data_IF_534281297513
#
_entry.id   IF_534281297513
#
_cell.length_a   1.000
_cell.length_b   1.000
_cell.length_c   1.000
_cell.angle_alpha   90.00
_cell.angle_beta   90.00
_cell.angle_gamma   90.00
#
_symmetry.space_group_name_H-M   'P 1'
#
loop_
_entity.id
_entity.type
_entity.pdbx_description
1 polymer ?
#
# COMPACT_ATOMS: atom_id res chain seq x y z
N UNK A 1 19.75 -0.19 -7.69
CA UNK A 1 19.50 -1.93 -7.89
C UNK A 1 20.25 -2.30 -6.49
N UNK A 2 18.91 -2.96 -5.58
CA UNK A 2 19.17 -3.41 -4.37
C UNK A 2 19.75 -4.72 -4.84
N UNK A 3 20.98 -5.40 -4.49
CA UNK A 3 21.77 -7.24 -4.95
C UNK A 3 20.63 -7.36 -3.38
N UNK A 4 19.72 -8.60 -3.93
CA UNK A 4 19.01 -9.62 -3.50
C UNK A 4 19.63 -11.06 -3.62
N UNK A 5 21.36 -11.04 -4.09
CA UNK A 5 21.61 -12.02 -3.69
C UNK A 5 22.54 -12.55 -2.82
N UNK A 6 22.02 -13.22 -1.97
CA UNK A 6 22.96 -13.98 -0.95
C UNK A 6 23.11 -14.02 0.17
N UNK A 7 22.22 -15.09 1.05
CA UNK A 7 22.98 -15.14 2.27
C UNK A 7 22.34 -15.45 3.49
N UNK A 8 21.53 -16.46 3.81
CA UNK A 8 21.21 -16.83 5.38
C UNK A 8 22.25 -16.52 6.51
N UNK A 9 22.00 -14.61 6.57
CA UNK A 9 22.66 -14.50 7.74
C UNK A 9 21.66 -14.31 8.88
N UNK A 10 21.70 -14.65 9.94
CA UNK A 10 20.70 -14.30 10.90
C UNK A 10 20.67 -12.84 11.63
N UNK A 11 20.75 -12.14 10.56
CA UNK A 11 21.01 -10.15 10.98
C UNK A 11 20.30 -9.80 9.61
N UNK A 12 19.86 -9.97 8.37
CA UNK A 12 19.54 -9.27 7.45
C UNK A 12 17.86 -8.91 7.92
N UNK A 13 18.38 -7.95 8.65
CA UNK A 13 16.65 -7.11 8.98
C UNK A 13 16.21 -6.48 7.42
N UNK A 14 14.95 -6.59 6.94
CA UNK A 14 14.33 -6.02 6.26
C UNK A 14 13.72 -4.35 6.89
N UNK A 15 14.26 -3.41 6.42
CA UNK A 15 13.73 -2.09 6.90
C UNK A 15 12.65 -1.49 5.86
N UNK A 16 11.77 -0.65 5.98
CA UNK A 16 10.65 -0.25 5.54
C UNK A 16 11.44 1.94 5.95
N UNK A 17 11.33 2.39 5.05
CA UNK A 17 11.60 3.85 5.57
C UNK A 17 9.95 4.26 5.69
N UNK A 18 9.79 5.00 6.76
CA UNK A 18 8.80 5.91 7.43
C UNK A 18 9.45 7.41 7.37
N UNK A 19 8.74 8.13 6.39
CA UNK A 19 9.05 9.51 6.44
C UNK A 19 8.94 10.91 7.57
N UNK A 20 7.93 10.40 8.54
CA UNK A 20 8.10 11.02 10.16
C UNK A 20 8.70 9.97 10.82
N UNK A 21 9.10 8.29 10.85
CA UNK A 21 9.67 8.23 11.86
C UNK A 21 11.12 7.05 11.70
N UNK A 22 11.75 7.78 10.42
CA UNK A 22 12.25 7.03 9.92
C UNK A 22 12.65 5.43 9.61
N UNK A 23 13.96 4.69 9.21
CA UNK A 23 14.15 2.76 8.77
C UNK A 23 12.77 2.45 10.23
N UNK A 24 11.99 1.90 9.96
CA UNK A 24 11.43 1.43 10.50
C UNK A 24 11.88 -0.52 10.49
N UNK A 25 12.03 -1.40 11.33
CA UNK A 25 12.06 -2.54 11.47
C UNK A 25 11.01 -3.89 10.74
N UNK A 26 10.77 -4.04 9.42
CA UNK A 26 10.11 -5.33 8.87
C UNK A 26 9.71 -6.52 10.08
N UNK A 27 8.83 -6.92 10.37
CA UNK A 27 8.58 -8.31 11.05
C UNK A 27 9.99 -9.66 10.35
N UNK A 28 10.66 -9.78 11.25
CA UNK A 28 11.49 -10.93 11.69
C UNK A 28 11.17 -12.51 11.49
N UNK A 29 12.05 -13.31 11.61
CA UNK A 29 12.02 -14.31 12.62
C UNK A 29 12.20 -14.22 13.70
N UNK A 30 11.24 -15.24 14.18
CA UNK A 30 11.08 -15.01 15.70
C UNK A 30 10.21 -13.89 16.83
N UNK A 31 9.45 -12.64 15.78
CA UNK A 31 8.05 -11.67 16.09
C UNK A 31 7.14 -12.53 15.96
N UNK A 32 6.05 -12.28 17.39
CA UNK A 32 4.71 -12.43 17.54
C UNK A 32 3.83 -11.74 15.91
N UNK A 33 3.50 -12.85 15.18
CA UNK A 33 2.16 -12.18 13.83
C UNK A 33 1.26 -12.91 14.45
N UNK A 34 -0.04 -12.79 14.40
CA UNK A 34 -1.51 -13.32 14.79
C UNK A 34 -1.52 -14.28 15.93
N UNK A 35 -0.97 -13.74 16.68
CA UNK A 35 -0.44 -14.77 18.16
C UNK A 35 0.47 -16.07 18.01
N UNK A 36 1.06 -16.14 16.91
CA UNK A 36 1.93 -17.23 16.44
C UNK A 36 3.64 -16.37 15.91
N UNK A 37 4.26 -17.39 16.10
CA UNK A 37 5.42 -16.93 16.30
C UNK A 37 6.32 -16.94 14.80
N UNK A 38 6.47 -16.06 14.09
CA UNK A 38 7.29 -16.14 12.57
C UNK A 38 8.31 -17.36 12.59
N UNK A 39 7.96 -18.15 11.89
CA UNK A 39 9.68 -19.21 11.54
C UNK A 39 10.18 -18.77 10.04
N UNK A 40 9.47 -18.38 8.88
CA UNK A 40 9.88 -17.77 7.68
C UNK A 40 9.32 -16.14 7.43
N UNK A 41 9.85 -15.70 6.96
CA UNK A 41 9.16 -14.65 6.30
C UNK A 41 10.01 -14.20 5.00
N UNK A 42 9.35 -13.60 3.90
CA UNK A 42 10.12 -13.99 2.12
C UNK A 42 9.20 -12.65 1.76
N UNK A 43 10.11 -11.97 1.06
CA UNK A 43 9.28 -10.63 0.16
C UNK A 43 8.72 -11.44 -1.32
N UNK A 44 7.31 -11.78 -1.33
CA UNK A 44 6.20 -12.04 -2.29
C UNK A 44 6.92 -10.90 -3.15
N UNK A 45 6.26 -9.95 -3.20
CA UNK A 45 6.00 -8.98 -4.31
C UNK A 45 6.23 -7.34 -3.48
N UNK A 46 7.05 -6.75 -4.66
CA UNK A 46 7.07 -4.73 -4.51
C UNK A 46 6.43 -4.54 -5.94
N UNK A 47 5.29 -3.52 -5.71
CA UNK A 47 4.82 -2.91 -6.65
C UNK A 47 5.84 -1.08 -6.79
N UNK A 48 5.19 -0.42 -7.89
CA UNK A 48 5.22 0.53 -8.30
C UNK A 48 4.67 1.62 -7.37
N UNK A 49 3.41 1.30 -6.38
CA UNK A 49 2.42 2.08 -5.03
C UNK A 49 3.36 1.71 -3.90
N UNK A 50 4.25 1.41 -3.84
CA UNK A 50 4.87 1.51 -2.29
C UNK A 50 4.85 -0.19 -1.69
N UNK A 51 3.56 -0.46 -2.21
CA UNK A 51 2.87 -1.65 -1.74
C UNK A 51 4.10 -3.06 -1.40
N UNK A 52 4.18 -3.84 -0.41
CA UNK A 52 5.11 -5.19 -0.10
C UNK A 52 4.33 -5.91 -0.01
N UNK A 53 4.36 -6.80 -0.26
CA UNK A 53 3.96 -8.34 0.01
C UNK A 53 4.72 -9.46 0.46
N UNK A 54 4.70 -9.98 1.38
CA UNK A 54 5.62 -10.75 2.33
C UNK A 54 4.43 -12.44 2.57
N UNK A 55 5.54 -13.35 2.40
CA UNK A 55 4.91 -15.03 2.16
C UNK A 55 5.28 -15.02 3.33
N UNK A 56 4.81 -15.57 4.49
CA UNK A 56 4.98 -15.70 6.02
C UNK A 56 4.72 -17.29 5.87
N UNK A 57 5.16 -18.25 7.20
CA UNK A 57 4.93 -18.90 7.57
C UNK A 57 5.25 -19.03 9.11
N UNK A 58 3.87 -19.50 9.95
CA UNK A 58 3.98 -19.57 11.32
C UNK A 58 4.33 -21.11 12.08
N UNK A 59 4.92 -20.69 13.66
CA UNK A 59 5.17 -22.44 14.10
C UNK A 59 3.87 -23.01 14.89
N UNK A 60 2.83 -22.51 14.12
CA UNK A 60 1.37 -23.22 14.34
C UNK A 60 1.15 -24.08 12.58
N UNK A 61 1.70 -23.73 11.84
CA UNK A 61 1.72 -24.13 10.58
C UNK A 61 0.73 -23.24 9.83
N UNK A 62 0.43 -22.34 10.41
CA UNK A 62 0.16 -21.42 9.64
C UNK A 62 0.54 -20.44 8.25
N UNK A 63 0.42 -20.73 6.94
CA UNK A 63 1.07 -19.78 6.16
C UNK A 63 0.37 -18.53 5.39
N UNK A 64 0.77 -17.62 4.57
CA UNK A 64 0.24 -16.69 4.22
C UNK A 64 0.86 -16.01 3.30
N UNK A 65 0.03 -14.97 3.37
CA UNK A 65 0.19 -13.72 2.63
C UNK A 65 -0.53 -12.45 3.09
N UNK A 66 1.04 -11.69 3.97
CA UNK A 66 0.85 -10.51 4.16
C UNK A 66 1.09 -9.47 3.71
N UNK A 67 0.40 -8.20 3.05
CA UNK A 67 0.65 -6.72 2.44
C UNK A 67 0.49 -5.59 3.14
N UNK A 68 1.39 -5.03 2.96
CA UNK A 68 1.96 -3.71 3.68
C UNK A 68 2.01 -3.08 2.57
N UNK A 69 1.88 -1.44 2.97
CA UNK A 69 1.74 -0.56 2.08
C UNK A 69 0.71 0.62 2.98
N UNK A 70 1.15 2.12 2.68
CA UNK A 70 -0.07 2.75 2.53
C UNK A 70 -1.33 2.36 1.21
N UNK A 71 -2.24 1.82 1.77
CA UNK A 71 -3.12 1.81 1.20
C UNK A 71 -3.61 2.96 0.35
N UNK A 72 -2.89 3.43 -0.53
CA UNK A 72 -3.00 4.94 -1.18
C UNK A 72 -3.26 4.56 -2.65
N UNK A 73 -4.81 4.56 -2.19
CA UNK A 73 -5.66 4.09 -3.24
C UNK A 73 -5.53 4.98 -4.30
N UNK A 74 -5.17 4.37 -5.62
CA UNK A 74 -4.44 5.37 -6.74
C UNK A 74 -5.70 5.49 -7.15
N UNK A 75 -6.86 6.36 -6.70
CA UNK A 75 -7.53 6.84 -7.64
C UNK A 75 -7.24 7.56 -9.69
N UNK A 76 -7.79 6.74 -10.11
CA UNK A 76 -6.93 7.55 -11.91
C UNK A 76 -7.04 8.74 -11.77
N UNK A 77 -6.49 9.33 -12.71
CA UNK A 77 -6.71 10.94 -12.03
C UNK A 77 -6.11 11.28 -11.23
N UNK A 78 -5.63 11.23 -10.35
CA UNK A 78 -5.33 11.67 -8.45
C UNK A 78 -3.39 11.63 -8.92
N UNK A 79 -3.00 12.32 -9.21
CA UNK A 79 -1.35 12.68 -9.54
C UNK A 79 -0.39 12.75 -8.26
N UNK A 80 -1.14 13.51 -7.30
CA UNK A 80 -0.94 13.80 -5.85
C UNK A 80 -0.82 12.66 -4.88
N UNK A 81 -1.74 12.26 -5.17
CA UNK A 81 -2.12 11.28 -4.12
C UNK A 81 -2.71 11.54 -2.89
N UNK A 82 -3.35 12.76 -3.04
CA UNK A 82 -4.22 13.30 -1.76
C UNK A 82 -5.72 12.80 -1.36
N UNK A 83 -5.65 11.52 -2.66
CA UNK A 83 -7.35 10.74 -2.60
C UNK A 83 -8.60 11.36 -3.11
N UNK A 84 -8.31 12.60 -3.52
CA UNK A 84 -8.90 13.55 -4.77
C UNK A 84 -8.51 13.70 -6.58
N UNK A 85 -9.41 13.49 -7.32
CA UNK A 85 -8.98 14.02 -9.01
C UNK A 85 -9.71 15.58 -8.65
N UNK A 86 -8.50 16.35 -8.76
CA UNK A 86 -9.12 17.72 -8.70
C UNK A 86 -7.99 18.40 -9.88
N UNK A 87 -8.45 19.82 -9.80
CA UNK A 87 -7.29 20.68 -10.93
C UNK A 87 -6.16 20.75 -10.68
N UNK A 88 -5.52 20.31 -9.23
CA UNK A 88 -4.40 20.37 -8.95
C UNK A 88 -3.43 19.28 -9.72
N UNK A 89 -4.25 17.75 -10.08
CA UNK A 89 -3.69 17.05 -10.83
C UNK A 89 -3.62 17.32 -12.44
N UNK A 90 -4.55 18.47 -12.58
CA UNK A 90 -5.14 18.53 -13.86
C UNK A 90 -3.87 19.63 -14.07
N UNK A 91 -2.89 20.37 -13.13
CA UNK A 91 -1.81 21.31 -13.09
C UNK A 91 -0.76 20.32 -13.35
N UNK A 92 -0.39 19.34 -12.46
CA UNK A 92 0.39 18.08 -13.10
C UNK A 92 0.48 17.55 -14.16
N UNK A 93 -0.43 16.64 -14.61
CA UNK A 93 -0.25 16.61 -15.78
C UNK A 93 -0.38 17.81 -17.06
N UNK A 94 -1.01 18.69 -16.96
CA UNK A 94 -0.89 20.05 -17.91
C UNK A 94 0.77 19.97 -17.98
N UNK A 95 1.64 20.02 -16.91
CA UNK A 95 2.86 20.57 -16.81
C UNK A 95 3.77 19.59 -17.46
N UNK A 96 3.48 18.10 -17.95
CA UNK A 96 4.78 16.89 -17.67
C UNK A 96 4.07 16.65 -19.34
N UNK A 97 2.85 17.49 -19.93
CA UNK A 97 2.35 16.48 -21.23
C UNK A 97 2.94 16.72 -22.19
N UNK A 98 2.90 15.83 -23.29
CA UNK A 98 3.74 15.62 -24.42
C UNK A 98 4.98 14.82 -24.21
N UNK A 99 5.48 14.54 -22.62
CA UNK A 99 6.47 13.61 -22.41
C UNK A 99 6.07 12.14 -23.08
N UNK A 100 6.96 11.07 -23.82
CA UNK A 100 7.07 10.53 -24.46
C UNK A 100 7.59 9.18 -23.79
N UNK A 101 8.05 9.79 -22.83
CA UNK A 101 9.34 8.29 -21.97
C UNK A 101 9.20 8.34 -20.46
N UNK A 102 9.61 7.61 -19.55
CA UNK A 102 9.90 7.85 -18.64
C UNK A 102 9.15 8.58 -17.87
N UNK A 103 7.70 8.99 -18.12
CA UNK A 103 6.79 9.54 -16.70
C UNK A 103 6.47 8.67 -15.95
N UNK A 104 6.15 8.50 -14.74
CA UNK A 104 5.15 7.94 -13.72
C UNK A 104 4.19 8.84 -13.53
N UNK A 105 3.01 8.07 -13.12
CA UNK A 105 1.92 8.29 -12.29
C UNK A 105 1.62 9.64 -11.32
N UNK A 106 2.84 10.10 -11.12
CA UNK A 106 3.07 11.54 -10.27
C UNK A 106 3.39 13.07 -11.06
N UNK A 107 3.69 12.32 -12.04
CA UNK A 107 3.76 13.32 -13.53
C UNK A 107 2.45 13.50 -14.43
N UNK A 108 1.29 12.46 -13.90
CA UNK A 108 0.53 12.06 -14.81
C UNK A 108 0.17 11.62 -16.02
N UNK A 109 0.72 10.45 -15.84
CA UNK A 109 1.07 8.97 -16.29
C UNK A 109 -0.15 8.05 -15.82
N UNK A 110 -1.23 8.18 -16.11
CA UNK A 110 -2.20 7.40 -15.39
C UNK A 110 -2.45 5.87 -16.18
N UNK A 111 -2.04 5.46 -17.66
CA UNK A 111 -1.93 4.74 -18.44
C UNK A 111 -0.90 3.41 -18.10
N UNK A 112 0.45 4.42 -17.16
CA UNK A 112 1.37 3.17 -17.02
C UNK A 112 2.18 3.22 -18.32
N UNK A 113 2.00 4.01 -19.60
CA UNK A 113 2.81 3.23 -20.50
C UNK A 113 4.27 4.22 -20.68
N UNK A 114 4.71 5.98 -19.75
CA UNK A 114 5.52 6.55 -19.83
C UNK A 114 5.41 7.67 -20.44
N UNK A 115 4.64 7.89 -21.13
CA UNK A 115 3.84 8.77 -21.80
C UNK A 115 2.99 9.56 -20.74
N UNK A 116 2.90 10.79 -21.10
CA UNK A 116 1.50 12.17 -20.76
C UNK A 116 1.26 12.88 -21.69
N UNK A 117 -0.19 12.17 -22.20
CA UNK A 117 -0.96 12.60 -23.33
C UNK A 117 -2.59 12.28 -23.32
N UNK A 118 -3.10 12.68 -24.69
CA UNK A 118 -4.89 12.66 -24.41
C UNK A 118 -5.54 11.53 -23.68
N UNK A 119 -4.90 10.24 -23.38
CA UNK A 119 -5.26 9.22 -23.00
C UNK A 119 -5.15 9.24 -21.51
N UNK A 120 -4.21 10.12 -20.87
CA UNK A 120 -4.52 10.30 -19.30
C UNK A 120 -5.31 11.30 -19.15
N UNK A 121 -5.62 12.52 -20.17
CA UNK A 121 -6.32 13.70 -19.80
C UNK A 121 -7.43 13.25 -19.56
N UNK A 122 -7.78 12.06 -20.79
CA UNK A 122 -9.45 11.61 -20.34
C UNK A 122 -9.45 11.04 -19.27
N UNK A 123 -8.80 9.67 -18.79
CA UNK A 123 -8.73 9.11 -17.15
C UNK A 123 -8.93 10.30 -16.24
N UNK A 124 -7.97 11.38 -16.09
CA UNK A 124 -8.27 12.39 -15.34
C UNK A 124 -9.77 13.18 -15.31
N UNK A 125 -10.21 13.14 -16.74
CA UNK A 125 -11.43 13.89 -16.77
C UNK A 125 -12.92 13.00 -16.86
N UNK A 126 -12.72 11.82 -16.36
CA UNK A 126 -13.41 10.46 -16.36
C UNK A 126 -13.39 10.47 -14.93
N UNK A 127 -12.87 10.73 -14.44
CA UNK A 127 -12.47 10.82 -13.08
C UNK A 127 -12.93 11.88 -11.31
N UNK A 128 -12.71 13.52 -12.67
CA UNK A 128 -13.13 14.55 -11.83
C UNK A 128 -14.04 14.82 -10.94
N UNK A 129 -13.22 15.22 -10.07
CA UNK A 129 -14.61 15.30 -8.53
C UNK A 129 -14.15 14.16 -7.81
N UNK A 130 -13.94 12.74 -8.11
CA UNK A 130 -14.24 11.66 -7.42
C UNK A 130 -13.07 11.60 -6.33
N UNK A 131 -13.10 11.70 -4.65
CA UNK A 131 -12.73 10.94 -4.02
C UNK A 131 -13.18 9.96 -2.77
N UNK A 132 -11.66 9.46 -2.67
CA UNK A 132 -11.93 8.45 -1.59
C UNK A 132 -11.95 8.62 -0.35
N UNK A 133 -13.09 8.64 -0.14
CA UNK A 133 -13.44 8.86 2.05
C UNK A 133 -13.32 7.39 2.26
N UNK A 134 -12.30 7.51 3.16
CA UNK A 134 -12.01 5.96 3.74
C UNK A 134 -13.29 5.49 4.52
N UNK A 135 -13.64 4.25 4.89
CA UNK A 135 -15.11 3.73 4.99
C UNK A 135 -14.88 3.75 6.55
N UNK A 136 -15.47 4.44 7.95
CA UNK A 136 -14.78 4.97 9.02
C UNK A 136 -15.23 2.91 9.56
N UNK A 137 -14.07 2.47 9.82
CA UNK A 137 -14.43 1.22 10.94
C UNK A 137 -15.39 0.85 11.64
N UNK A 138 -16.54 1.64 12.37
CA UNK A 138 -17.02 1.65 13.16
C UNK A 138 -18.45 0.78 12.94
N UNK A 139 -18.45 0.02 11.48
CA UNK A 139 -19.53 -1.37 11.31
C UNK A 139 -18.93 -2.67 11.89
N UNK A 140 -18.02 -2.65 12.40
CA UNK A 140 -17.89 -3.74 13.21
C UNK A 140 -18.18 -4.18 14.49
N UNK A 141 -18.18 -2.48 15.21
CA UNK A 141 -18.51 -2.55 16.53
C UNK A 141 -19.95 -2.46 17.23
N UNK A 142 -21.35 -2.82 16.45
CA UNK A 142 -22.12 -3.24 16.44
C UNK A 142 -23.25 -4.76 16.53
N UNK A 143 -22.13 -6.07 16.36
CA UNK A 143 -22.06 -7.64 15.96
C UNK A 143 -21.92 -8.10 17.41
N UNK A 144 -21.19 -7.41 18.11
CA UNK A 144 -20.99 -8.49 19.83
C UNK A 144 -22.47 -8.42 20.17
N UNK A 145 -23.08 -9.68 20.55
CA UNK A 145 -23.92 -9.83 21.02
C UNK A 145 -23.37 -9.57 22.55
N UNK A 146 -24.62 -8.81 22.94
CA UNK A 146 -24.65 -8.32 24.93
C UNK A 146 -24.76 -9.28 25.76
N UNK A 147 -23.41 -10.62 25.93
CA UNK A 147 -23.71 -11.45 26.82
C UNK A 147 -24.39 -10.99 28.31
N UNK A 148 -25.44 -11.61 28.31
CA UNK A 148 -26.09 -11.16 29.74
C UNK A 148 -25.36 -11.17 30.63
N UNK A 149 -25.24 -10.31 31.25
CA UNK A 149 -24.55 -10.95 33.16
C UNK A 149 -25.92 -11.06 33.95
N UNK A 150 -25.96 -12.23 33.61
CA UNK A 150 -26.75 -13.20 34.54
C UNK A 150 -26.56 -12.83 36.01
N UNK A 151 -26.98 -12.10 36.80
CA UNK A 151 -26.61 -11.61 38.16
C UNK A 151 -27.56 -12.37 39.25
N UNK A 152 -26.07 -13.49 40.29
CA UNK A 152 -26.83 -13.77 40.84
C UNK A 152 -28.59 -14.78 41.25
N UNK A 153 -28.60 -15.89 41.99
CA UNK A 153 -28.97 -16.25 43.06
C UNK A 153 -27.96 -17.11 43.67
#
# INVERSE_FOLDING_TARGET
MLDLSGGTNPGTHVFLYDPTNGLQPVIMQGDAFLDSTILNASVYDLNDNGVFTLGYSLADATEGLATWGLLEQRLPGDANLDGSVDLLDLSILANHFGQAAGSMWKDGDFTEDGAVDLLDLSILAANFNNSVIPAPASLVLLSLPLLAVTRRR
#
